data_IF_977827632289
#
_entry.id   IF_977827632289
#
_cell.length_a   1.000
_cell.length_b   1.000
_cell.length_c   1.000
_cell.angle_alpha   90.00
_cell.angle_beta   90.00
_cell.angle_gamma   90.00
#
_symmetry.space_group_name_H-M   'P 1'
#
loop_
_entity.id
_entity.type
_entity.pdbx_description
1 polymer ?
#
# COMPACT_ATOMS: atom_id res chain seq x y z
N UNK A 1 -12.10 -7.33 13.21
CA UNK A 1 -10.98 -6.54 12.96
C UNK A 1 -10.86 -6.93 11.39
N UNK A 2 -9.94 -5.80 11.12
CA UNK A 2 -9.99 -5.49 9.23
C UNK A 2 -8.27 -5.38 8.99
N UNK A 3 -8.72 -5.80 7.65
CA UNK A 3 -6.87 -6.04 7.08
C UNK A 3 -7.47 -4.53 6.13
N UNK A 4 -6.55 -3.52 6.13
CA UNK A 4 -6.43 -2.85 5.02
C UNK A 4 -4.95 -2.82 4.01
N UNK A 5 -5.32 -2.70 2.93
CA UNK A 5 -4.18 -3.00 2.38
C UNK A 5 -4.27 -2.13 0.85
N UNK A 6 -2.44 -1.68 1.28
CA UNK A 6 -2.15 -0.51 -0.25
C UNK A 6 -1.71 -1.30 -0.92
N UNK A 7 -1.84 -1.55 -2.26
CA UNK A 7 -1.01 -2.27 -3.42
C UNK A 7 -0.17 -1.34 -4.32
N UNK A 8 0.96 -0.85 -4.18
CA UNK A 8 1.18 -0.38 -5.01
C UNK A 8 2.13 -0.98 -6.14
N UNK A 9 1.39 -0.71 -7.55
CA UNK A 9 2.83 -0.84 -8.74
C UNK A 9 3.71 -0.47 -8.24
N UNK A 10 4.96 -0.90 -9.15
CA UNK A 10 6.42 -0.17 -9.35
C UNK A 10 6.36 0.06 -11.09
N UNK A 11 5.67 -0.14 -11.93
CA UNK A 11 5.87 0.17 -13.65
C UNK A 11 5.01 1.70 -13.50
N UNK A 12 6.30 2.70 -14.41
CA UNK A 12 5.30 4.02 -14.53
C UNK A 12 4.56 3.57 -15.81
N UNK A 13 3.27 4.44 -16.31
CA UNK A 13 3.04 4.44 -17.22
C UNK A 13 3.65 4.97 -18.78
N UNK A 14 4.74 5.75 -18.13
CA UNK A 14 5.75 6.15 -19.85
C UNK A 14 7.33 4.88 -20.01
N UNK A 15 6.73 3.72 -18.94
CA UNK A 15 7.72 2.51 -19.50
C UNK A 15 8.69 2.59 -18.42
N UNK A 16 8.85 3.41 -17.67
CA UNK A 16 10.00 3.73 -16.32
C UNK A 16 9.09 2.39 -15.03
N UNK A 17 10.29 2.57 -13.66
CA UNK A 17 9.71 1.97 -12.87
C UNK A 17 9.93 2.59 -11.76
N UNK A 18 9.37 2.64 -10.88
CA UNK A 18 9.96 2.96 -8.90
C UNK A 18 10.73 2.36 -8.85
N UNK A 19 12.26 2.14 -8.22
CA UNK A 19 13.40 1.56 -7.92
C UNK A 19 13.53 1.34 -6.68
N UNK A 20 13.96 0.21 -6.17
CA UNK A 20 13.77 -0.05 -4.87
C UNK A 20 14.54 1.20 -3.78
N UNK A 21 15.09 2.62 -4.26
CA UNK A 21 15.49 3.40 -3.56
C UNK A 21 13.88 4.18 -3.73
N UNK A 22 13.59 4.27 -4.88
CA UNK A 22 12.31 5.29 -4.83
C UNK A 22 11.51 4.65 -3.90
N UNK A 23 10.75 3.54 -3.89
CA UNK A 23 9.68 2.76 -2.83
C UNK A 23 10.45 2.94 -1.48
N UNK A 24 11.70 2.77 -1.50
CA UNK A 24 12.07 2.92 0.42
C UNK A 24 11.61 4.32 0.69
N UNK A 25 12.47 5.04 -0.09
CA UNK A 25 12.13 6.62 0.36
C UNK A 25 10.78 6.72 0.19
N UNK A 26 9.73 6.31 -0.15
CA UNK A 26 8.28 6.63 0.00
C UNK A 26 7.77 6.35 1.25
N UNK A 27 7.95 5.16 1.31
CA UNK A 27 7.57 4.29 2.40
C UNK A 27 8.22 4.93 3.93
N UNK A 28 9.40 5.30 4.00
CA UNK A 28 9.80 5.87 5.09
C UNK A 28 9.29 7.29 5.16
N UNK A 29 8.87 7.95 3.92
CA UNK A 29 8.65 9.62 4.27
C UNK A 29 7.01 9.65 4.17
N UNK A 30 5.98 8.52 3.74
CA UNK A 30 4.90 8.82 3.68
C UNK A 30 4.32 7.65 4.26
N UNK A 31 4.16 6.38 4.68
CA UNK A 31 3.71 5.41 5.43
C UNK A 31 4.42 5.30 7.11
N UNK A 32 5.67 5.14 7.58
CA UNK A 32 6.38 5.08 8.14
C UNK A 32 6.28 5.96 9.50
N UNK A 33 5.47 7.40 8.98
CA UNK A 33 5.03 8.55 10.14
C UNK A 33 3.95 7.93 10.67
N UNK A 34 3.35 7.32 9.99
CA UNK A 34 1.71 7.31 10.37
C UNK A 34 1.49 5.89 10.83
N UNK A 35 2.22 5.04 10.72
CA UNK A 35 1.74 3.50 11.68
C UNK A 35 2.75 3.22 12.27
N UNK A 36 3.01 2.75 13.40
CA UNK A 36 3.69 1.93 14.57
C UNK A 36 3.94 0.47 14.03
N UNK A 37 3.11 -0.13 13.69
CA UNK A 37 3.15 -1.07 12.81
C UNK A 37 2.45 -1.49 11.37
N UNK A 38 3.02 -2.97 11.22
CA UNK A 38 2.31 -3.40 9.78
C UNK A 38 3.20 -4.43 9.25
N UNK A 39 2.88 -4.56 7.99
CA UNK A 39 3.72 -5.41 7.00
C UNK A 39 4.07 -5.28 5.66
N UNK A 40 5.09 -5.65 5.13
CA UNK A 40 5.20 -5.48 3.66
C UNK A 40 5.41 -6.61 3.18
N UNK A 41 4.95 -6.51 2.12
CA UNK A 41 4.95 -7.72 1.16
C UNK A 41 5.51 -7.62 -0.30
N UNK A 42 6.66 -7.77 -0.60
CA UNK A 42 7.05 -8.09 -2.13
C UNK A 42 6.25 -8.97 -2.87
N UNK A 43 5.50 -8.67 -4.08
CA UNK A 43 4.54 -8.98 -4.79
C UNK A 43 5.02 -8.74 -6.45
N UNK A 44 3.88 -9.47 -7.23
CA UNK A 44 4.42 -9.61 -8.53
C UNK A 44 3.12 -9.55 -8.81
N UNK A 45 2.46 -8.43 -9.56
CA UNK A 45 1.21 -7.84 -10.47
C UNK A 45 1.02 -8.10 -11.73
N UNK A 46 -0.53 -8.00 -12.34
CA UNK A 46 -0.56 -7.66 -13.83
C UNK A 46 -1.57 -6.52 -13.72
N UNK A 47 -1.07 -5.58 -14.70
CA UNK A 47 -1.60 -4.75 -15.01
C UNK A 47 -1.77 -4.68 -16.39
N UNK A 48 -2.98 -4.78 -17.10
CA UNK A 48 -3.02 -4.08 -18.68
C UNK A 48 -2.21 -5.72 -19.39
N UNK A 49 -2.23 -6.29 -19.10
CA UNK A 49 -1.28 -7.72 -19.61
C UNK A 49 -0.22 -7.68 -19.17
N UNK A 50 0.38 -6.43 -18.37
CA UNK A 50 2.03 -6.64 -18.40
C UNK A 50 2.29 -7.22 -16.78
N UNK A 51 3.12 -7.42 -16.94
CA UNK A 51 4.00 -8.21 -15.37
C UNK A 51 4.34 -6.76 -14.85
N UNK A 52 4.30 -6.69 -13.39
CA UNK A 52 4.82 -5.68 -12.65
C UNK A 52 5.31 -5.70 -11.34
N UNK A 53 6.60 -5.49 -10.64
CA UNK A 53 6.92 -5.77 -9.03
C UNK A 53 5.76 -5.01 -8.65
N UNK A 54 5.21 -5.70 -7.48
CA UNK A 54 4.52 -4.37 -6.41
C UNK A 54 4.71 -4.72 -5.11
N UNK A 55 4.79 -3.45 -4.12
CA UNK A 55 5.05 -3.35 -2.84
C UNK A 55 3.53 -3.50 -2.23
N UNK A 56 2.89 -4.12 -1.20
CA UNK A 56 1.78 -4.32 -0.51
C UNK A 56 2.09 -3.94 0.91
N UNK A 57 1.26 -2.90 1.40
CA UNK A 57 1.94 -2.63 2.65
C UNK A 57 0.33 -3.07 3.34
N UNK A 58 -0.37 -3.79 4.38
CA UNK A 58 -1.12 -4.31 5.37
C UNK A 58 -1.08 -3.89 6.98
N UNK A 59 -1.79 -3.80 7.25
CA UNK A 59 -2.20 -3.67 8.51
C UNK A 59 -3.57 -4.17 8.89
N UNK A 60 -3.77 -4.88 10.22
CA UNK A 60 -4.72 -5.61 11.08
C UNK A 60 -5.04 -4.51 11.63
N UNK A 61 -6.26 -3.90 11.98
CA UNK A 61 -7.07 -2.74 12.92
C UNK A 61 -8.21 -3.32 13.40
N UNK A 62 -8.49 -2.66 14.46
CA UNK A 62 -10.15 -3.34 15.15
C UNK A 62 -11.12 -2.74 14.72
N UNK A 63 -12.14 -2.63 14.48
CA UNK A 63 -13.37 -2.58 13.50
C UNK A 63 -13.50 -1.04 14.12
N UNK A 64 -13.46 -0.40 15.27
CA UNK A 64 -13.44 0.72 15.32
C UNK A 64 -12.40 1.84 14.81
N UNK A 65 -11.37 1.60 14.49
CA UNK A 65 -10.40 2.08 13.69
C UNK A 65 -10.00 2.23 12.32
N UNK A 66 -11.33 1.33 11.82
CA UNK A 66 -11.03 1.17 10.31
C UNK A 66 -11.13 1.98 9.35
N UNK A 67 -12.05 2.73 9.89
CA UNK A 67 -12.52 4.05 8.98
C UNK A 67 -11.43 4.72 8.39
N UNK A 68 -10.74 5.57 9.61
CA UNK A 68 -9.36 6.35 10.37
C UNK A 68 -8.81 5.92 9.42
N UNK A 69 -8.30 4.62 9.66
CA UNK A 69 -7.10 3.82 9.22
C UNK A 69 -7.20 3.81 7.19
N UNK A 70 -8.55 3.71 6.73
CA UNK A 70 -8.54 3.47 5.58
C UNK A 70 -8.66 4.91 4.98
N UNK A 71 -9.22 5.99 5.94
CA UNK A 71 -9.16 7.05 4.92
C UNK A 71 -7.69 7.38 4.73
N UNK A 72 -6.76 7.29 5.66
CA UNK A 72 -5.24 8.00 6.02
C UNK A 72 -4.63 6.59 4.56
N UNK A 73 -4.58 5.77 4.62
CA UNK A 73 -4.24 5.10 3.56
C UNK A 73 -4.93 5.22 2.40
N UNK A 74 -6.31 5.81 1.84
CA UNK A 74 -6.30 6.58 0.76
C UNK A 74 -5.59 7.56 0.30
N UNK A 75 -5.11 8.45 1.19
CA UNK A 75 -4.55 9.58 1.28
C UNK A 75 -3.05 9.20 0.80
N UNK A 76 -2.38 8.50 1.42
CA UNK A 76 -0.96 7.66 1.13
C UNK A 76 -1.32 7.24 0.02
N UNK A 77 -1.84 6.43 -0.72
CA UNK A 77 -2.43 5.73 -2.01
C UNK A 77 -2.40 7.14 -3.37
N UNK A 78 -2.90 8.27 -2.81
CA UNK A 78 -3.14 9.32 -3.52
C UNK A 78 -1.67 9.75 -4.00
N UNK A 79 -1.19 9.98 -2.95
CA UNK A 79 0.26 10.27 -2.88
C UNK A 79 1.21 9.68 -3.46
N UNK A 80 0.99 8.61 -3.56
CA UNK A 80 1.74 7.65 -4.23
C UNK A 80 1.37 7.40 -6.12
N UNK A 81 0.42 7.90 -6.20
CA UNK A 81 -0.34 7.94 -7.64
C UNK A 81 -0.04 9.29 -8.28
N UNK A 82 0.39 10.00 -7.74
CA UNK A 82 1.01 11.45 -7.87
C UNK A 82 2.11 11.33 -8.17
N UNK A 83 3.17 10.98 -7.32
CA UNK A 83 4.24 11.17 -7.01
C UNK A 83 4.69 10.09 -8.22
N UNK A 84 4.42 9.11 -8.32
CA UNK A 84 5.10 8.21 -9.25
C UNK A 84 4.30 7.85 -11.03
N UNK A 85 3.61 9.07 -10.88
CA UNK A 85 2.19 9.01 -11.99
C UNK A 85 1.30 8.01 -12.25
N UNK A 86 0.89 7.40 -11.87
CA UNK A 86 0.58 5.78 -11.68
C UNK A 86 -1.12 6.16 -11.83
N UNK A 87 -1.73 5.53 -13.20
CA UNK A 87 -3.25 5.36 -13.39
C UNK A 87 -3.94 5.06 -12.25
N UNK A 88 -3.52 4.10 -11.20
CA UNK A 88 -4.31 4.08 -10.13
C UNK A 88 -3.78 3.05 -9.40
N UNK A 89 -4.03 3.64 -7.52
CA UNK A 89 -3.76 2.86 -7.09
C UNK A 89 -4.56 1.53 -5.87
N UNK A 90 -4.48 0.37 -5.86
CA UNK A 90 -5.53 -0.40 -5.14
C UNK A 90 -5.61 -0.06 -3.74
N UNK A 91 -6.88 0.09 -2.82
CA UNK A 91 -6.67 -0.35 -1.81
C UNK A 91 -7.93 -0.72 -1.33
N UNK A 92 -7.55 -1.90 -0.39
CA UNK A 92 -8.53 -2.45 -0.13
C UNK A 92 -8.87 -3.09 1.17
N UNK A 93 -10.24 -3.45 1.59
CA UNK A 93 -11.16 -4.07 2.81
C UNK A 93 -10.95 -5.36 3.04
N UNK A 94 -10.60 -5.88 3.99
CA UNK A 94 -10.97 -7.69 4.20
C UNK A 94 -11.19 -7.46 5.90
N UNK A 95 -12.50 -8.22 6.12
CA UNK A 95 -12.96 -8.28 7.50
C UNK A 95 -12.35 -9.49 7.63
N UNK A 96 -11.22 -10.25 8.78
CA UNK A 96 -10.56 -11.04 8.89
C UNK A 96 -10.91 -11.05 10.70
N UNK A 97 -10.22 -12.81 10.68
CA UNK A 97 -10.77 -13.14 12.38
C UNK A 97 -8.87 -13.18 12.88
N UNK A 98 -8.44 -12.00 13.64
CA UNK A 98 -7.54 -12.13 13.68
C UNK A 98 -7.45 -11.72 15.70
N UNK A 99 -6.20 -11.72 15.98
CA UNK A 99 -6.03 -11.62 17.43
C UNK A 99 -4.51 -11.45 17.62
N UNK A 100 -4.22 -10.96 18.28
CA UNK A 100 -2.70 -10.88 18.95
C UNK A 100 -2.20 -11.37 19.66
N UNK A 101 -1.26 -12.67 19.57
CA UNK A 101 -0.82 -13.26 20.09
C UNK A 101 0.41 -12.90 21.18
N UNK A 102 0.16 -12.42 22.39
CA UNK A 102 1.44 -11.99 23.20
C UNK A 102 1.30 -12.97 24.84
#
# INVERSE_FOLDING_TARGET
>A
MKRIELIMGRNNPDGGRVSDYMINEFIRNEIMPHFEYGTFIDGEGLWKGEYEKTKIFYIEVADTEAIATAVLLRHVADRYRKQFRQESVLVSEVETSTSWIT
#
